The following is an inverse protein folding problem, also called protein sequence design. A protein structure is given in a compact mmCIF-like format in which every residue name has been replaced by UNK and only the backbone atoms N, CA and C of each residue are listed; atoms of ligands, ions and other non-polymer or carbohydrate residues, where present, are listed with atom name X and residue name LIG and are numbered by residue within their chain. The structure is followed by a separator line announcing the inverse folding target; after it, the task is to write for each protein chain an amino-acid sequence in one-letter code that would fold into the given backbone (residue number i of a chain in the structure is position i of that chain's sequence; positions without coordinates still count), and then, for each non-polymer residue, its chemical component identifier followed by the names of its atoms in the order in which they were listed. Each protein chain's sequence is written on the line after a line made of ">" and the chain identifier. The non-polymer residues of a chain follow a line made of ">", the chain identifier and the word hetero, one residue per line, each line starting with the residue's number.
data_IF_647538126791
#
_entry.id   IF_647538126791
#
_cell.length_a   1.000
_cell.length_b   1.000
_cell.length_c   1.000
_cell.angle_alpha   90.00
_cell.angle_beta   90.00
_cell.angle_gamma   90.00
#
_symmetry.space_group_name_H-M   'P 1'
#
loop_
_entity.id
_entity.type
_entity.pdbx_description
1 polymer ?
#
# COMPACT_ATOMS: atom_id res chain seq x y z
N UNK A 1 9.93 9.74 23.21
CA UNK A 1 9.28 9.95 21.87
C UNK A 1 8.30 8.95 21.57
N UNK A 2 6.76 9.66 20.95
CA UNK A 2 5.84 8.62 21.44
C UNK A 2 5.76 7.86 19.76
N UNK A 3 6.71 7.90 19.07
CA UNK A 3 6.87 6.61 17.71
C UNK A 3 7.93 6.93 17.30
N UNK A 4 8.56 5.18 17.45
CA UNK A 4 9.87 4.88 16.93
C UNK A 4 10.52 5.57 15.76
N UNK A 5 9.94 5.35 14.72
CA UNK A 5 10.24 6.00 13.67
C UNK A 5 10.68 7.29 13.75
N UNK A 6 10.00 8.26 14.60
CA UNK A 6 10.19 9.58 14.90
C UNK A 6 11.54 9.96 15.48
N UNK A 7 12.32 8.52 16.76
CA UNK A 7 12.93 8.73 17.27
C UNK A 7 14.43 8.16 16.42
N UNK A 8 13.63 7.40 15.60
CA UNK A 8 15.27 6.92 14.86
C UNK A 8 15.72 7.92 14.16
N UNK A 9 14.69 8.25 13.49
CA UNK A 9 15.16 9.57 12.28
C UNK A 9 15.50 10.78 12.77
N UNK A 10 16.06 10.97 14.23
CA UNK A 10 16.05 12.19 15.24
C UNK A 10 17.52 11.46 15.32
N UNK A 11 17.69 10.37 15.88
CA UNK A 11 18.89 10.17 16.68
C UNK A 11 20.46 9.47 15.36
N UNK A 12 20.03 9.14 13.97
CA UNK A 12 20.73 8.92 13.26
C UNK A 12 20.76 9.88 12.47
N UNK A 13 22.02 10.25 12.29
CA UNK A 13 22.59 11.20 11.38
C UNK A 13 23.03 10.84 9.81
N UNK A 14 23.34 9.56 9.37
CA UNK A 14 23.37 8.88 8.15
C UNK A 14 22.03 7.81 7.92
N UNK A 15 21.23 7.74 7.49
CA UNK A 15 19.98 7.65 6.84
C UNK A 15 20.11 7.08 5.85
N UNK A 16 20.79 5.94 5.49
CA UNK A 16 20.32 5.25 3.74
C UNK A 16 19.18 4.90 3.30
N UNK A 17 18.51 5.53 2.81
CA UNK A 17 17.10 5.18 2.23
C UNK A 17 17.48 4.22 0.94
N UNK A 18 17.01 3.29 0.72
CA UNK A 18 16.54 2.63 -0.34
C UNK A 18 15.76 3.29 -1.55
N UNK A 19 16.38 2.74 -2.44
CA UNK A 19 15.28 3.18 -4.16
C UNK A 19 14.19 3.36 -4.01
N UNK A 20 13.40 4.53 -3.87
CA UNK A 20 12.17 4.73 -3.68
C UNK A 20 11.11 3.71 -4.51
N UNK A 21 11.93 3.28 -5.94
CA UNK A 21 10.98 2.06 -6.88
C UNK A 21 11.34 1.00 -6.25
N UNK A 22 12.34 0.69 -5.54
CA UNK A 22 11.93 -0.66 -4.32
C UNK A 22 10.92 -1.15 -3.11
N UNK A 23 10.74 -0.04 -2.33
CA UNK A 23 9.91 0.30 -1.38
C UNK A 23 8.47 0.82 -1.53
N UNK A 24 7.40 0.65 -2.52
CA UNK A 24 6.58 1.07 -2.33
C UNK A 24 5.12 0.96 -1.90
N UNK A 25 4.31 2.08 -1.33
CA UNK A 25 3.18 1.49 -0.75
C UNK A 25 2.03 1.59 -1.51
N UNK A 26 1.73 0.59 -0.94
CA UNK A 26 0.75 0.30 -1.54
C UNK A 26 -0.72 1.25 -1.75
N UNK A 27 -0.92 1.89 -0.76
CA UNK A 27 -2.44 3.21 -0.82
C UNK A 27 -2.15 4.47 -1.95
N UNK A 28 -0.43 4.41 -2.04
CA UNK A 28 0.09 5.55 -1.85
C UNK A 28 0.84 5.19 -3.62
N UNK A 29 1.26 4.74 -3.96
CA UNK A 29 2.13 4.16 -4.92
C UNK A 29 1.50 3.34 -6.26
N UNK A 30 0.96 2.41 -5.76
CA UNK A 30 -0.07 1.26 -6.13
C UNK A 30 -1.34 1.79 -6.64
N UNK A 31 -2.15 2.21 -5.72
CA UNK A 31 -3.51 2.17 -6.03
C UNK A 31 -3.59 3.78 -6.52
N UNK A 32 -4.41 3.26 -7.56
CA UNK A 32 -4.78 4.84 -8.24
C UNK A 32 -5.57 5.64 -7.85
N UNK A 33 -5.42 7.05 -7.75
CA UNK A 33 -6.58 8.03 -7.36
C UNK A 33 -8.01 7.92 -7.59
N UNK A 34 -8.86 8.56 -6.56
CA UNK A 34 -10.02 8.18 -7.41
C UNK A 34 -10.30 9.24 -8.49
N UNK A 35 -11.32 8.65 -9.46
CA UNK A 35 -12.19 7.89 -9.28
C UNK A 35 -11.54 6.55 -10.23
N UNK A 36 -10.26 6.79 -10.98
CA UNK A 36 -9.97 5.69 -11.30
C UNK A 36 -9.39 4.15 -10.12
N UNK A 37 -9.65 4.21 -9.10
CA UNK A 37 -9.71 2.75 -8.27
C UNK A 37 -10.47 1.92 -8.57
N UNK A 38 -12.06 2.28 -8.84
CA UNK A 38 -12.87 1.45 -9.58
C UNK A 38 -12.80 0.97 -11.00
N UNK A 39 -12.08 1.52 -11.32
CA UNK A 39 -11.57 0.89 -12.92
C UNK A 39 -10.30 0.47 -13.25
N UNK A 40 -9.65 0.78 -12.33
CA UNK A 40 -8.74 0.32 -13.07
C UNK A 40 -7.72 -0.91 -11.63
N UNK A 41 -7.26 -1.42 -11.84
CA UNK A 41 -6.38 -2.70 -10.89
C UNK A 41 -4.99 -2.58 -10.65
N UNK A 42 -4.58 -2.24 -9.05
CA UNK A 42 -2.97 -1.78 -8.70
C UNK A 42 -2.35 -2.65 -9.53
N UNK A 43 -1.29 -2.36 -10.16
CA UNK A 43 -0.11 -2.80 -10.93
C UNK A 43 1.16 -2.91 -10.37
N UNK A 44 1.74 -4.01 -10.24
CA UNK A 44 3.36 -4.18 -9.27
C UNK A 44 4.23 -3.56 -10.40
N UNK A 45 4.65 -2.31 -10.33
CA UNK A 45 6.22 -1.99 -10.71
C UNK A 45 7.12 -3.34 -11.08
N UNK A 46 7.93 -3.15 -11.81
CA UNK A 46 8.93 -4.46 -12.10
C UNK A 46 10.00 -4.11 -10.94
N UNK A 47 10.38 -2.99 -11.03
CA UNK A 47 11.25 -2.33 -9.59
C UNK A 47 11.13 -3.04 -8.27
N UNK A 48 9.80 -3.23 -8.15
CA UNK A 48 9.20 -3.18 -7.20
C UNK A 48 9.84 -4.38 -5.99
N UNK A 49 10.72 -4.34 -5.56
CA UNK A 49 10.75 -5.35 -4.67
C UNK A 49 10.19 -5.57 -3.11
N UNK A 50 9.39 -4.99 -2.29
CA UNK A 50 8.78 -4.73 -1.21
C UNK A 50 7.74 -3.44 -1.23
N UNK A 51 6.50 -4.20 -1.01
CA UNK A 51 5.55 -3.63 -1.01
C UNK A 51 4.91 -3.32 0.62
N UNK A 52 5.26 -2.60 0.72
CA UNK A 52 4.48 -1.81 2.53
C UNK A 52 2.61 -2.10 2.37
N UNK A 53 2.32 -2.71 3.27
CA UNK A 53 0.56 -2.65 3.45
C UNK A 53 0.79 -1.86 4.53
N UNK A 54 0.57 -0.20 4.92
CA UNK A 54 0.03 0.62 6.39
C UNK A 54 -1.11 0.69 6.38
N UNK A 55 -1.51 -0.27 7.33
CA UNK A 55 -2.90 -0.28 8.12
C UNK A 55 -3.71 -1.32 6.59
N UNK A 56 -5.33 -1.22 7.13
CA UNK A 56 -5.86 -1.66 5.86
C UNK A 56 -6.66 -1.07 4.50
N UNK A 57 -6.54 -1.67 3.59
CA UNK A 57 -6.86 -3.53 3.43
C UNK A 57 -5.11 -3.93 3.30
N UNK A 58 -5.46 -5.35 4.42
CA UNK A 58 -4.26 -6.08 4.19
C UNK A 58 -4.27 -6.58 2.97
N UNK A 59 -3.12 -8.14 2.44
CA UNK A 59 -2.45 -8.78 1.66
C UNK A 59 -4.31 -9.46 0.92
N UNK A 60 -4.45 -10.46 1.91
CA UNK A 60 -5.95 -10.91 1.64
C UNK A 60 -7.24 -10.20 0.73
N UNK A 61 -7.10 -9.10 1.40
CA UNK A 61 -8.58 -8.14 0.84
C UNK A 61 -8.38 -7.44 0.01
N UNK A 62 -7.09 -6.86 -0.36
CA UNK A 62 -6.42 -6.42 -1.53
C UNK A 62 -6.64 -7.31 -2.51
N UNK A 63 -6.10 -8.80 -2.34
CA UNK A 63 -6.02 -9.90 -3.05
C UNK A 63 -7.91 -9.74 -3.88
N UNK A 64 -8.66 -10.07 -3.01
CA UNK A 64 -10.37 -10.45 -2.71
C UNK A 64 -11.10 -9.01 -3.02
N UNK A 65 -10.16 -7.69 -3.65
CA UNK A 65 -10.83 -6.43 -3.93
C UNK A 65 -11.76 -6.09 -2.72
N UNK A 66 -11.43 -6.23 -1.28
CA UNK A 66 -12.48 -6.00 -0.64
C UNK A 66 -11.57 -5.19 0.38
N UNK A 67 -12.35 -3.07 0.60
CA UNK A 67 -11.61 -2.88 1.47
C UNK A 67 -12.55 -2.86 3.03
N UNK A 68 -11.72 -3.19 3.94
CA UNK A 68 -13.01 -2.81 5.18
C UNK A 68 -13.33 -1.88 5.84
N UNK A 69 -13.86 -0.86 5.28
CA UNK A 69 -14.33 0.19 5.66
C UNK A 69 -15.58 0.19 6.18
N UNK A 70 -14.83 0.60 7.64
CA UNK A 70 -16.27 0.99 9.05
C UNK A 70 -17.32 1.83 9.02
N UNK A 71 -16.76 2.81 8.35
CA UNK A 71 -17.73 4.00 8.28
C UNK A 71 -18.24 3.81 6.34
N UNK A 72 -19.40 3.96 6.40
CA UNK A 72 -20.59 3.92 5.01
C UNK A 72 -20.16 4.90 3.85
N UNK A 73 -19.74 5.95 4.45
CA UNK A 73 -19.47 7.01 3.38
C UNK A 73 -17.80 7.00 3.08
N UNK A 74 -16.67 6.26 3.73
CA UNK A 74 -15.72 6.18 2.97
C UNK A 74 -15.31 4.84 2.32
N UNK A 75 -16.63 4.18 1.85
CA UNK A 75 -16.62 3.30 0.90
C UNK A 75 -17.31 3.56 -0.68
N UNK A 76 -17.56 5.02 -0.79
CA UNK A 76 -17.51 5.88 -2.22
C UNK A 76 -16.44 6.21 -2.64
N UNK A 77 -15.42 6.32 -1.86
CA UNK A 77 -14.00 6.77 -2.10
C UNK A 77 -12.86 5.71 -2.13
N UNK A 78 -13.05 4.69 -1.16
CA UNK A 78 -12.22 3.57 -0.44
C UNK A 78 -12.43 2.40 -1.14
N UNK A 79 -12.02 2.19 -2.62
CA UNK A 79 -12.29 1.20 -2.89
C UNK A 79 -10.62 0.57 -3.91
N UNK A 80 -11.21 -0.44 -4.14
CA UNK A 80 -9.43 -1.58 -4.83
C UNK A 80 -10.55 -2.75 -5.27
N UNK A 81 -9.76 -2.73 -6.75
CA UNK A 81 -10.11 -3.87 -7.78
C UNK A 81 -9.24 -5.17 -7.03
N UNK A 82 -9.65 -6.20 -6.94
CA UNK A 82 -8.45 -7.46 -7.05
C UNK A 82 -7.56 -7.40 -7.79
N UNK A 83 -6.15 -7.60 -7.06
CA UNK A 83 -5.42 -7.27 -7.19
C UNK A 83 -4.29 -9.17 -7.15
N UNK A 84 -4.50 -9.43 -8.04
CA UNK A 84 -4.18 -11.34 -8.44
C UNK A 84 -2.91 -11.44 -7.80
N UNK A 85 -1.75 -10.41 -8.52
CA UNK A 85 -0.46 -10.65 -8.25
C UNK A 85 0.20 -10.84 -6.81
N UNK A 86 -0.65 -10.33 -6.11
CA UNK A 86 -0.46 -10.68 -4.64
C UNK A 86 -0.68 -11.93 -4.86
N UNK A 87 -1.22 -13.09 -4.85
CA UNK A 87 -1.40 -14.31 -4.80
C UNK A 87 0.16 -14.81 -6.06
N UNK A 88 0.39 -14.37 -6.57
CA UNK A 88 1.42 -14.51 -7.32
C UNK A 88 2.91 -14.84 -6.48
N UNK A 89 2.92 -13.80 -5.79
CA UNK A 89 4.05 -13.43 -4.80
C UNK A 89 4.04 -13.26 -3.49
N UNK A 90 2.97 -13.95 -2.93
CA UNK A 90 2.46 -14.66 -1.69
C UNK A 90 2.49 -16.12 -1.76
N UNK A 91 3.77 -16.64 -1.31
CA UNK A 91 3.17 -18.43 -0.93
C UNK A 91 3.46 -18.52 0.53
#
# INVERSE_FOLDING_TARGET
>A
YRIEQLYISREIDDMVFWPKEWCVSFKHSLLPKWPLNFFVTPKLPKETRVVAFTGKPDQDEALAGNWPVKRWYKRVYKHVKPTPWIAQHWQ
#
